data_IF_151241110103
#
_entry.id   IF_151241110103
#
_cell.length_a   1.000
_cell.length_b   1.000
_cell.length_c   1.000
_cell.angle_alpha   90.00
_cell.angle_beta   90.00
_cell.angle_gamma   90.00
#
_symmetry.space_group_name_H-M   'P 1'
#
loop_
_entity.id
_entity.type
_entity.pdbx_description
1 polymer ?
#
# COMPACT_ATOMS: atom_id res chain seq x y z
N UNK A 1 8.69 26.96 -14.94
CA UNK A 1 8.97 25.65 -15.05
C UNK A 1 7.85 24.38 -15.24
N UNK A 2 6.87 24.67 -14.07
CA UNK A 2 5.73 23.44 -14.76
C UNK A 2 4.75 23.84 -15.45
N UNK A 3 4.63 25.14 -15.95
CA UNK A 3 3.64 25.91 -16.90
C UNK A 3 4.41 24.70 -18.04
N UNK A 4 5.67 25.02 -18.03
CA UNK A 4 6.30 24.62 -19.42
C UNK A 4 6.00 23.35 -19.65
N UNK A 5 6.24 22.50 -18.90
CA UNK A 5 5.73 21.02 -18.54
C UNK A 5 4.46 20.80 -19.24
N UNK A 6 3.46 21.19 -18.84
CA UNK A 6 2.44 21.35 -18.73
C UNK A 6 1.70 22.02 -20.63
N UNK A 7 2.32 23.09 -20.80
CA UNK A 7 2.59 23.03 -22.37
C UNK A 7 2.96 22.17 -23.43
N UNK A 8 4.15 21.78 -22.87
CA UNK A 8 4.87 20.57 -23.31
C UNK A 8 3.85 19.24 -23.84
N UNK A 9 2.94 18.97 -23.11
CA UNK A 9 2.44 17.54 -22.97
C UNK A 9 1.21 17.64 -23.88
N UNK A 10 0.42 18.94 -23.69
CA UNK A 10 -0.73 19.46 -24.70
C UNK A 10 -0.47 18.47 -26.59
N UNK A 11 -1.79 18.04 -26.42
CA UNK A 11 -1.95 17.16 -28.17
C UNK A 11 -1.27 17.93 -29.51
N UNK A 12 -1.43 19.96 -29.18
CA UNK A 12 -1.39 20.78 -30.00
C UNK A 12 0.02 21.34 -29.59
N UNK A 13 1.34 20.47 -28.82
CA UNK A 13 2.08 21.38 -28.46
C UNK A 13 3.35 21.54 -29.76
N UNK A 14 3.96 22.96 -29.78
CA UNK A 14 5.08 23.36 -31.00
C UNK A 14 6.43 22.44 -30.04
N UNK A 15 6.98 22.39 -31.56
CA UNK A 15 8.59 21.59 -30.84
C UNK A 15 8.95 22.60 -30.09
N UNK A 16 9.64 23.76 -29.89
CA UNK A 16 9.44 25.19 -28.94
C UNK A 16 8.93 24.37 -27.41
N UNK A 17 7.47 24.41 -27.42
CA UNK A 17 7.16 23.73 -26.14
C UNK A 17 7.55 22.81 -25.50
N UNK A 18 8.06 21.76 -26.49
CA UNK A 18 8.13 20.19 -26.50
C UNK A 18 9.82 20.37 -26.07
N UNK A 19 10.66 21.38 -26.57
CA UNK A 19 11.85 21.41 -26.08
C UNK A 19 12.35 22.37 -24.93
N UNK A 20 11.24 22.87 -24.38
CA UNK A 20 11.34 23.46 -23.18
C UNK A 20 11.18 22.66 -22.03
N UNK A 21 9.45 22.00 -22.47
CA UNK A 21 9.30 20.74 -21.43
C UNK A 21 10.37 19.95 -21.16
N UNK A 22 11.26 19.66 -22.15
CA UNK A 22 12.25 18.57 -21.82
C UNK A 22 13.54 18.81 -21.17
N UNK A 23 13.58 20.20 -21.29
CA UNK A 23 14.73 21.23 -20.75
C UNK A 23 14.00 21.45 -18.76
N UNK A 24 13.09 21.37 -18.75
CA UNK A 24 12.26 21.47 -17.60
C UNK A 24 12.67 20.14 -16.66
N UNK A 25 12.03 19.10 -17.69
CA UNK A 25 12.25 17.89 -16.75
C UNK A 25 13.59 17.52 -16.86
N UNK A 26 14.49 17.83 -17.43
CA UNK A 26 15.81 17.60 -16.97
C UNK A 26 16.76 18.07 -15.94
N UNK A 27 16.04 19.59 -15.90
CA UNK A 27 16.28 20.22 -14.60
C UNK A 27 16.19 19.55 -13.35
N UNK A 28 14.99 18.96 -13.10
CA UNK A 28 14.27 18.49 -12.30
C UNK A 28 15.07 17.31 -12.15
N UNK A 29 15.15 16.00 -13.05
CA UNK A 29 15.94 15.21 -12.38
C UNK A 29 17.34 15.36 -12.24
N UNK A 30 18.23 16.46 -12.80
CA UNK A 30 19.37 16.85 -12.19
C UNK A 30 19.19 17.20 -10.79
N UNK A 31 18.08 17.66 -10.34
CA UNK A 31 18.01 18.04 -8.61
C UNK A 31 17.81 17.18 -7.96
N UNK A 32 16.91 15.97 -8.19
CA UNK A 32 16.91 15.03 -7.45
C UNK A 32 17.99 13.79 -7.59
N UNK A 33 19.39 14.11 -8.79
CA UNK A 33 19.93 13.21 -9.02
C UNK A 33 19.60 11.99 -9.84
N UNK A 34 18.75 11.87 -10.39
CA UNK A 34 18.32 10.85 -10.67
C UNK A 34 19.27 10.31 -12.00
N UNK A 35 19.03 8.77 -11.81
CA UNK A 35 20.32 7.71 -12.90
C UNK A 35 19.21 7.24 -13.75
N UNK A 36 19.89 7.40 -14.98
CA UNK A 36 18.49 6.22 -16.13
C UNK A 36 18.62 5.19 -15.51
N UNK A 37 17.34 4.21 -15.42
CA UNK A 37 16.85 3.29 -15.13
C UNK A 37 16.65 2.97 -13.68
N UNK A 38 17.08 4.44 -12.64
CA UNK A 38 16.68 4.09 -11.23
C UNK A 38 14.77 4.69 -11.20
N UNK A 39 14.33 3.99 -10.54
CA UNK A 39 12.91 4.01 -9.97
C UNK A 39 12.83 5.02 -9.24
N UNK A 40 12.11 6.28 -9.60
CA UNK A 40 11.96 7.71 -8.74
C UNK A 40 10.94 7.59 -8.01
N UNK A 41 10.32 6.45 -7.84
CA UNK A 41 9.41 6.45 -6.43
C UNK A 41 10.80 4.70 -5.59
N UNK A 42 10.51 5.52 -4.46
CA UNK A 42 11.53 4.85 -3.21
C UNK A 42 10.22 3.12 -3.48
N UNK A 43 10.99 2.26 -3.21
CA UNK A 43 9.54 0.99 -3.71
C UNK A 43 9.02 0.20 -2.50
N UNK A 44 7.98 0.44 -3.14
CA UNK A 44 6.60 0.21 -2.12
C UNK A 44 7.41 -0.59 -1.34
N UNK A 45 7.32 -0.10 0.09
CA UNK A 45 7.56 -0.63 1.51
C UNK A 45 7.57 -2.10 1.15
N UNK A 46 8.01 -3.03 1.06
CA UNK A 46 7.80 -4.60 1.20
C UNK A 46 6.76 -4.58 1.90
N UNK A 47 5.43 -5.47 1.31
CA UNK A 47 4.33 -5.52 1.99
C UNK A 47 4.78 -6.55 3.70
N UNK A 48 4.99 -6.11 4.46
CA UNK A 48 5.12 -6.15 6.07
C UNK A 48 4.06 -6.96 5.98
N UNK A 49 4.50 -8.44 5.43
CA UNK A 49 3.78 -9.68 6.06
C UNK A 49 4.13 -9.02 7.21
N UNK A 50 3.19 -9.85 8.33
CA UNK A 50 3.90 -9.60 9.48
C UNK A 50 4.76 -11.18 9.94
N UNK A 51 5.86 -10.79 9.60
CA UNK A 51 7.04 -11.53 9.65
C UNK A 51 7.14 -12.16 11.04
N UNK A 52 6.09 -13.23 11.27
CA UNK A 52 5.92 -13.70 12.66
C UNK A 52 6.42 -13.39 13.91
N UNK A 53 5.41 -13.03 14.32
CA UNK A 53 5.90 -11.98 15.62
C UNK A 53 6.38 -13.25 16.69
N UNK A 54 5.68 -14.68 15.92
CA UNK A 54 6.92 -15.77 16.81
C UNK A 54 7.97 -15.52 16.30
N UNK A 55 8.67 -15.42 15.71
CA UNK A 55 10.19 -15.12 15.55
C UNK A 55 11.05 -14.09 15.43
N UNK A 56 10.14 -13.02 16.01
CA UNK A 56 10.43 -11.81 17.05
C UNK A 56 10.48 -12.29 18.52
N UNK A 57 9.64 -12.57 18.89
CA UNK A 57 9.55 -13.22 20.40
C UNK A 57 10.72 -14.32 20.80
N UNK A 58 10.55 -15.30 19.71
CA UNK A 58 11.88 -16.59 19.56
C UNK A 58 13.43 -16.24 19.68
N UNK A 59 13.47 -15.02 19.26
CA UNK A 59 14.77 -13.77 18.89
C UNK A 59 15.38 -13.12 20.17
N UNK A 60 14.58 -13.14 21.41
CA UNK A 60 14.16 -12.51 22.45
C UNK A 60 15.71 -13.56 23.75
N UNK A 61 16.56 -13.09 24.08
CA UNK A 61 17.95 -13.45 24.60
C UNK A 61 16.93 -14.39 26.14
N UNK A 62 17.22 -15.77 26.41
CA UNK A 62 16.16 -16.18 27.46
C UNK A 62 15.09 -16.45 27.51
N UNK A 63 13.96 -16.32 26.44
CA UNK A 63 12.82 -16.68 26.23
C UNK A 63 12.30 -18.48 25.40
N UNK A 64 13.86 -18.85 24.87
CA UNK A 64 14.45 -20.22 24.22
C UNK A 64 14.43 -20.79 25.78
N UNK A 65 15.35 -20.69 26.64
CA UNK A 65 15.43 -21.02 28.27
C UNK A 65 14.31 -21.59 28.69
N UNK A 66 13.89 -19.84 28.86
CA UNK A 66 11.99 -19.95 29.35
C UNK A 66 11.03 -21.30 29.11
N UNK A 67 11.11 -21.18 27.51
CA UNK A 67 10.54 -22.61 26.82
C UNK A 67 10.94 -23.81 27.42
N UNK A 68 12.23 -23.80 27.68
CA UNK A 68 12.69 -25.52 27.57
C UNK A 68 12.62 -25.41 29.11
N UNK A 69 12.26 -25.09 29.99
CA UNK A 69 12.24 -25.29 31.31
C UNK A 69 10.39 -25.24 31.37
N UNK A 70 9.67 -25.05 30.72
CA UNK A 70 8.44 -25.40 30.57
C UNK A 70 8.07 -26.76 30.59
N UNK A 71 6.42 -27.01 31.17
CA UNK A 71 6.05 -28.39 30.98
C UNK A 71 5.61 -28.85 29.67
N UNK A 72 5.70 -29.58 28.61
CA UNK A 72 4.64 -29.82 27.54
C UNK A 72 3.40 -29.89 27.52
N UNK A 73 2.84 -29.75 28.83
CA UNK A 73 1.02 -29.08 29.20
C UNK A 73 0.86 -27.93 28.98
N UNK A 74 2.36 -26.78 29.48
CA UNK A 74 2.47 -25.53 29.61
C UNK A 74 2.48 -25.16 28.15
N UNK A 75 3.45 -25.44 27.35
CA UNK A 75 3.78 -25.27 26.05
C UNK A 75 2.87 -25.29 25.60
N UNK A 76 1.96 -26.40 25.07
CA UNK A 76 0.53 -26.57 24.42
C UNK A 76 -0.33 -25.86 25.14
N UNK A 77 -0.79 -25.27 25.94
CA UNK A 77 -1.52 -24.06 26.58
C UNK A 77 -1.43 -22.33 26.12
N UNK A 78 0.19 -22.17 26.21
CA UNK A 78 0.45 -21.10 25.26
C UNK A 78 0.41 -21.18 23.87
N UNK A 79 0.25 -21.95 23.00
CA UNK A 79 0.64 -22.15 21.88
C UNK A 79 -1.21 -22.15 21.78
N UNK A 80 -1.93 -22.66 22.50
CA UNK A 80 -3.80 -22.61 22.08
C UNK A 80 -3.51 -20.64 21.97
N UNK A 81 -3.70 -20.14 23.17
CA UNK A 81 -3.63 -18.70 23.31
C UNK A 81 -3.19 -17.91 22.23
N UNK A 82 -1.84 -18.14 21.59
CA UNK A 82 -1.24 -17.44 20.70
C UNK A 82 -1.81 -17.74 19.20
N UNK A 83 -2.04 -18.82 19.18
CA UNK A 83 -3.39 -20.05 17.81
C UNK A 83 -4.35 -19.16 17.83
N UNK A 84 -5.37 -19.57 19.07
CA UNK A 84 -6.73 -19.02 19.22
C UNK A 84 -6.80 -17.32 19.00
N UNK A 85 -5.49 -16.44 19.22
CA UNK A 85 -6.10 -15.62 19.05
C UNK A 85 -6.34 -15.04 17.47
N UNK A 86 -5.61 -15.84 16.51
CA UNK A 86 -6.09 -16.02 14.93
C UNK A 86 -7.50 -16.51 14.65
N UNK A 87 -8.48 -15.59 15.30
CA UNK A 87 -9.57 -15.94 14.34
C UNK A 87 -9.46 -15.70 13.07
N UNK A 88 -10.14 -16.90 12.08
CA UNK A 88 -9.91 -16.49 10.85
C UNK A 88 -11.19 -15.79 10.46
N UNK A 89 -10.01 -14.29 9.93
CA UNK A 89 -10.73 -13.44 9.27
C UNK A 89 -10.66 -14.60 7.64
N UNK A 90 -11.79 -14.43 6.85
CA UNK A 90 -11.95 -14.76 5.50
C UNK A 90 -11.21 -13.64 4.79
N UNK A 91 -9.98 -13.47 4.55
CA UNK A 91 -9.20 -12.56 3.78
C UNK A 91 -9.56 -13.40 2.24
N UNK A 92 -10.65 -12.83 1.62
CA UNK A 92 -10.84 -13.48 0.04
C UNK A 92 -9.70 -12.65 -0.82
N UNK A 93 -8.84 -13.45 -0.84
CA UNK A 93 -7.64 -12.49 -2.00
C UNK A 93 -8.90 -11.79 -3.13
N UNK A 94 -9.19 -10.32 -2.78
CA UNK A 94 -9.22 -9.31 -3.82
C UNK A 94 -8.33 -9.34 -4.75
N UNK A 95 -8.49 -10.15 -5.76
CA UNK A 95 -7.90 -10.15 -7.07
C UNK A 95 -7.96 -8.33 -7.55
N UNK A 96 -6.66 -7.89 -8.04
CA UNK A 96 -6.86 -6.35 -8.15
C UNK A 96 -7.82 -5.91 -9.33
N UNK A 97 -9.30 -5.76 -8.99
CA UNK A 97 -10.29 -4.63 -9.73
C UNK A 97 -10.39 -3.83 -9.35
N UNK A 98 -10.36 -2.23 -9.77
CA UNK A 98 -10.81 -1.06 -9.45
C UNK A 98 -12.04 -1.20 -8.53
N UNK A 99 -12.51 -1.06 -6.90
CA UNK A 99 -13.62 -0.98 -5.87
C UNK A 99 -14.00 0.33 -6.30
N UNK A 100 -15.11 0.22 -7.90
CA UNK A 100 -16.29 1.37 -7.55
C UNK A 100 -17.16 0.84 -6.09
N UNK A 101 -17.38 1.88 -5.32
CA UNK A 101 -18.43 1.77 -4.42
C UNK A 101 -19.70 2.92 -4.88
N UNK A 102 -20.68 2.03 -5.37
CA UNK A 102 -21.88 2.38 -5.81
C UNK A 102 -22.49 3.26 -4.18
N UNK A 103 -22.40 4.71 -4.68
CA UNK A 103 -23.19 5.42 -3.29
C UNK A 103 -24.75 5.11 -3.71
N UNK A 104 -25.32 4.62 -3.00
CA UNK A 104 -27.26 4.68 -2.90
C UNK A 104 -27.21 6.43 -3.02
N UNK A 105 -28.20 6.87 -4.15
CA UNK A 105 -28.77 8.13 -4.15
C UNK A 105 -30.16 8.07 -3.45
N UNK A 106 -30.43 8.71 -2.41
CA UNK A 106 -31.74 8.41 -1.37
C UNK A 106 -32.57 8.80 -2.92
N UNK A 107 -33.72 8.27 -3.26
CA UNK A 107 -34.60 8.46 -4.12
C UNK A 107 -36.02 9.14 -3.31
N UNK A 108 -35.56 10.28 -3.71
CA UNK A 108 -36.69 11.54 -3.05
C UNK A 108 -38.00 10.88 -3.50
N UNK A 109 -39.16 10.42 -2.68
CA UNK A 109 -40.48 10.02 -3.39
C UNK A 109 -41.14 11.25 -3.31
N UNK A 110 -41.49 11.58 -5.05
CA UNK A 110 -41.85 12.27 -5.32
C UNK A 110 -43.73 12.24 -5.15
N UNK A 111 -44.24 13.17 -4.00
CA UNK A 111 -45.28 13.14 -3.24
C UNK A 111 -46.26 12.88 -4.51
N UNK A 112 -47.29 11.87 -4.85
CA UNK A 112 -48.29 11.77 -5.18
C UNK A 112 -49.38 12.82 -5.28
N UNK A 113 -49.64 13.46 -6.32
CA UNK A 113 -50.71 14.67 -6.46
C UNK A 113 -51.38 14.00 -7.14
N UNK A 114 -52.97 13.70 -6.96
CA UNK A 114 -53.73 13.56 -7.73
C UNK A 114 -54.66 14.61 -8.07
N UNK A 115 -55.59 14.42 -9.89
CA UNK A 115 -56.98 14.91 -10.30
C UNK A 115 -57.19 14.41 -11.13
#
# INVERSE_FOLDING_TARGET
>A
MIAAIRSAVAPSASPEARSAGASACRSILTVLEAKPGQPLIAEPPAPTQPQSSLAGLLSQPGLLAQLAAMSREQLLDLLRKVTGAASPQPQSPATGAPRFHLIQIPQVRRPGGGS
#
